data_IF_802756285416
#
_entry.id   IF_802756285416
#
_cell.length_a   1.000
_cell.length_b   1.000
_cell.length_c   1.000
_cell.angle_alpha   90.00
_cell.angle_beta   90.00
_cell.angle_gamma   90.00
#
_symmetry.space_group_name_H-M   'P 1'
#
loop_
_entity.id
_entity.type
_entity.pdbx_description
1 polymer ?
#
# COMPACT_ATOMS: atom_id res chain seq x y z
N UNK A 1 -8.04 -13.55 -7.54
CA UNK A 1 -7.22 -12.81 -5.99
C UNK A 1 -7.03 -13.83 -5.07
N UNK A 2 -6.48 -14.39 -4.66
CA UNK A 2 -6.27 -15.28 -3.53
C UNK A 2 -6.03 -14.06 -1.68
N UNK A 3 -6.17 -14.72 -1.04
CA UNK A 3 -5.74 -14.47 0.26
C UNK A 3 -4.00 -14.33 0.68
N UNK A 4 -3.57 -14.69 0.12
CA UNK A 4 -1.94 -15.25 -0.63
C UNK A 4 -1.53 -14.13 -1.36
N UNK A 5 -1.88 -13.89 -2.38
CA UNK A 5 -1.57 -12.74 -3.32
C UNK A 5 -1.85 -11.40 -2.95
N UNK A 6 -2.82 -10.52 -1.78
CA UNK A 6 -3.17 -9.96 -1.10
C UNK A 6 -2.24 -9.51 -0.47
N UNK A 7 -1.87 -10.65 1.04
CA UNK A 7 -0.98 -10.55 1.52
C UNK A 7 0.27 -9.88 0.90
N UNK A 8 0.54 -10.52 -0.09
CA UNK A 8 2.10 -10.37 -0.79
C UNK A 8 1.96 -9.28 -1.45
N UNK A 9 0.98 -8.25 -2.31
CA UNK A 9 0.47 -6.81 -2.68
C UNK A 9 0.94 -6.22 -1.23
N UNK A 10 0.36 -6.04 -0.16
CA UNK A 10 0.66 -5.91 1.33
C UNK A 10 1.62 -5.62 1.53
N UNK A 11 2.55 -6.48 1.83
CA UNK A 11 4.05 -6.33 2.14
C UNK A 11 4.71 -5.98 1.06
N UNK A 12 4.53 -6.04 0.10
CA UNK A 12 5.84 -5.78 -1.09
C UNK A 12 5.18 -3.82 -1.07
N UNK A 13 3.98 -3.50 -1.08
CA UNK A 13 3.73 -1.91 -1.02
C UNK A 13 4.81 -1.48 0.42
N UNK A 14 4.67 -2.45 2.15
CA UNK A 14 4.70 -1.76 2.96
C UNK A 14 6.66 -2.16 2.67
N UNK A 15 7.41 -2.41 2.00
CA UNK A 15 8.58 -2.42 1.87
C UNK A 15 9.34 -1.75 0.93
N UNK A 16 8.42 -1.19 -0.14
CA UNK A 16 8.83 -0.30 -1.33
C UNK A 16 8.52 1.25 -0.60
N UNK A 17 7.62 1.64 0.48
CA UNK A 17 7.17 2.77 1.18
C UNK A 17 8.35 2.73 2.38
N UNK A 18 8.86 1.88 3.06
CA UNK A 18 9.44 1.82 4.40
C UNK A 18 10.67 3.05 4.40
N UNK A 19 11.19 3.42 3.34
CA UNK A 19 11.92 4.32 3.68
C UNK A 19 11.05 6.28 3.96
N UNK A 20 9.59 6.03 3.40
CA UNK A 20 8.90 7.04 3.59
C UNK A 20 8.29 6.96 4.91
N UNK A 21 7.95 5.60 5.42
CA UNK A 21 7.34 6.15 6.72
C UNK A 21 8.11 6.34 7.82
N UNK A 22 7.46 6.77 8.90
CA UNK A 22 7.73 7.01 10.27
C UNK A 22 8.20 6.08 11.04
N UNK A 23 8.47 5.73 12.06
CA UNK A 23 8.36 4.22 12.64
C UNK A 23 7.06 3.99 13.30
N UNK A 24 6.55 5.69 13.77
CA UNK A 24 5.37 4.80 14.40
C UNK A 24 4.02 4.26 13.20
N UNK A 25 4.14 4.42 11.96
CA UNK A 25 3.81 3.97 11.01
C UNK A 25 3.95 2.60 10.20
N UNK A 26 5.75 2.48 10.15
CA UNK A 26 6.34 1.72 9.74
C UNK A 26 5.57 0.31 11.23
N UNK A 27 5.81 0.55 12.22
CA UNK A 27 5.47 -0.05 13.48
C UNK A 27 4.07 -0.47 13.35
N UNK A 28 2.53 0.48 12.94
CA UNK A 28 1.41 -0.09 12.84
C UNK A 28 1.42 -0.74 11.44
N UNK A 29 1.97 -0.13 9.88
CA UNK A 29 1.80 -1.12 9.31
C UNK A 29 2.35 -2.42 9.14
N UNK A 30 3.30 -3.00 10.58
CA UNK A 30 3.84 -4.17 10.48
C UNK A 30 2.98 -4.94 11.41
N UNK A 31 2.31 -4.28 12.40
CA UNK A 31 1.28 -5.01 13.15
C UNK A 31 0.09 -5.66 12.31
N UNK A 32 -0.23 -4.80 11.48
CA UNK A 32 -1.22 -4.92 10.30
C UNK A 32 -1.19 -5.98 9.92
N UNK A 33 0.24 -6.07 8.98
CA UNK A 33 0.40 -7.21 7.86
C UNK A 33 0.77 -8.35 8.79
N UNK A 34 1.03 -8.41 10.23
CA UNK A 34 0.68 -10.05 11.04
C UNK A 34 -0.50 -10.27 11.37
N UNK A 35 -1.54 -9.30 11.26
CA UNK A 35 -2.90 -9.99 11.82
C UNK A 35 -3.55 -9.84 10.48
N UNK A 36 -3.06 -9.45 9.47
CA UNK A 36 -4.13 -10.24 8.63
C UNK A 36 -4.70 -8.79 7.90
N UNK A 37 -4.50 -7.95 8.52
CA UNK A 37 -5.41 -6.36 7.77
C UNK A 37 -4.33 -5.88 7.00
N UNK A 38 -4.40 -6.31 5.80
CA UNK A 38 -3.38 -6.25 4.62
C UNK A 38 -4.43 -4.65 4.27
N UNK A 39 -5.49 -4.36 3.96
CA UNK A 39 -6.26 -3.23 3.33
C UNK A 39 -5.63 -1.93 4.21
N UNK A 40 -5.86 -1.97 5.75
CA UNK A 40 -4.73 -1.16 6.73
C UNK A 40 -3.70 -0.98 6.20
N UNK A 41 -2.88 -1.69 6.20
CA UNK A 41 -1.40 -1.94 6.13
C UNK A 41 -0.86 -0.85 4.57
N UNK A 42 -1.53 -0.98 3.77
CA UNK A 42 -1.61 -0.70 2.30
C UNK A 42 -1.93 1.01 2.24
N UNK A 43 -2.97 1.37 3.44
CA UNK A 43 -3.29 2.35 3.82
C UNK A 43 -2.63 3.56 4.30
N UNK A 44 -1.67 2.88 5.15
CA UNK A 44 -0.93 3.64 6.11
C UNK A 44 0.16 3.68 4.88
N UNK A 45 1.04 2.72 4.17
CA UNK A 45 1.63 3.03 2.93
C UNK A 45 1.49 4.24 2.11
N UNK A 46 0.41 3.98 1.77
CA UNK A 46 -0.01 4.84 0.45
C UNK A 46 -0.13 6.54 1.30
N UNK A 47 -0.73 6.97 2.15
CA UNK A 47 -0.47 8.17 3.00
C UNK A 47 0.76 8.25 3.17
N UNK A 48 2.11 7.85 3.11
CA UNK A 48 3.23 8.09 3.30
C UNK A 48 3.81 8.49 1.69
N UNK A 49 3.30 8.00 0.72
CA UNK A 49 3.73 8.71 -0.41
C UNK A 49 3.10 9.93 -0.65
N UNK A 50 1.94 9.63 -0.56
CA UNK A 50 1.65 11.32 -0.60
C UNK A 50 1.72 12.37 -0.01
N UNK A 51 2.76 12.20 0.94
CA UNK A 51 3.18 13.02 2.23
C UNK A 51 4.28 13.60 1.60
N UNK A 52 5.38 13.06 1.38
CA UNK A 52 6.82 13.12 1.16
C UNK A 52 7.63 12.83 0.01
N UNK A 53 6.20 12.94 -1.31
CA UNK A 53 7.02 12.71 -2.58
C UNK A 53 8.35 11.49 -2.23
N UNK A 54 7.69 10.30 -1.70
CA UNK A 54 8.07 9.02 -1.87
C UNK A 54 8.12 8.39 -2.66
N UNK A 55 9.26 6.96 -2.72
CA UNK A 55 9.41 6.59 -4.16
C UNK A 55 8.14 6.02 -4.96
N UNK A 56 8.26 6.41 -6.59
CA UNK A 56 7.34 6.44 -6.92
C UNK A 56 7.36 5.28 -6.86
N UNK A 57 5.94 4.78 -7.31
CA UNK A 57 5.09 3.71 -7.39
C UNK A 57 5.78 2.47 -8.65
N UNK A 58 6.07 1.77 -8.75
CA UNK A 58 6.40 0.80 -9.98
C UNK A 58 5.38 0.41 -10.97
N UNK A 59 5.70 0.34 -12.27
CA UNK A 59 4.30 -0.05 -13.02
C UNK A 59 3.43 -1.32 -12.67
N UNK A 60 4.58 -2.14 -12.13
CA UNK A 60 4.42 -3.56 -11.14
C UNK A 60 3.12 -3.29 -10.56
N UNK A 61 3.86 -2.65 -9.02
CA UNK A 61 2.91 -2.23 -7.77
C UNK A 61 1.88 -2.42 -8.39
N UNK A 62 1.80 -0.80 -9.20
CA UNK A 62 0.52 0.05 -9.58
C UNK A 62 -0.65 -1.07 -9.83
N UNK A 63 -0.25 -1.87 -10.99
CA UNK A 63 -1.61 -2.24 -11.22
C UNK A 63 -1.54 -3.77 -10.57
N UNK A 64 -0.72 -4.01 -9.73
CA UNK A 64 -1.35 -5.06 -8.43
C UNK A 64 -1.98 -4.52 -7.73
N UNK A 65 -2.00 -2.96 -7.22
CA UNK A 65 -2.73 -2.40 -6.64
C UNK A 65 -4.50 -2.08 -7.27
N UNK A 66 -3.78 -1.78 -8.84
CA UNK A 66 -5.51 -1.62 -9.13
C UNK A 66 -6.43 -3.10 -9.36
N UNK A 67 -5.43 -3.90 -9.28
CA UNK A 67 -6.00 -5.27 -9.36
C UNK A 67 -6.77 -5.35 -7.73
N UNK A 68 -6.73 -5.20 -6.99
CA UNK A 68 -6.93 -5.21 -5.61
C UNK A 68 -8.02 -4.61 -5.50
N UNK A 69 -8.13 -3.20 -5.65
CA UNK A 69 -8.46 -2.13 -6.01
C UNK A 69 -10.21 -2.76 -6.65
N UNK A 70 -9.81 -3.70 -7.97
CA UNK A 70 -10.87 -4.41 -8.69
C UNK A 70 -11.45 -5.32 -8.40
N UNK A 71 -10.92 -6.34 -7.41
CA UNK A 71 -11.09 -7.55 -6.58
C UNK A 71 -11.50 -7.71 -5.40
N UNK A 72 -11.37 -6.71 -4.15
CA UNK A 72 -11.88 -6.73 -3.24
C UNK A 72 -12.37 -5.40 -2.64
N UNK A 73 -13.58 -5.91 -1.36
CA UNK A 73 -13.89 -4.23 -1.25
C UNK A 73 -12.79 -3.46 -0.65
N UNK A 74 -12.23 -2.14 -1.27
CA UNK A 74 -11.47 -1.25 -0.63
C UNK A 74 -12.27 -0.31 -0.12
N UNK A 75 -11.82 0.48 0.79
CA UNK A 75 -12.28 1.91 1.36
C UNK A 75 -11.70 2.86 0.49
N UNK A 76 -12.91 3.97 0.64
CA UNK A 76 -12.66 4.82 -0.40
C UNK A 76 -11.22 5.37 -0.26
N UNK A 77 -10.62 5.79 1.35
CA UNK A 77 -9.85 6.43 1.39
C UNK A 77 -8.38 5.38 0.54
N UNK A 78 -8.38 4.21 0.16
CA UNK A 78 -7.38 3.49 -0.28
C UNK A 78 -7.36 3.46 -1.78
N UNK A 79 -8.50 3.99 -2.83
CA UNK A 79 -8.75 4.20 -4.44
C UNK A 79 -7.96 5.72 -4.53
N UNK A 80 -8.55 6.64 -3.60
CA UNK A 80 -8.13 7.81 -3.35
C UNK A 80 -6.31 8.34 -3.35
N UNK A 81 -5.77 7.81 -2.39
CA UNK A 81 -4.40 7.55 -2.19
C UNK A 81 -3.80 6.82 -3.30
N UNK A 82 -4.50 6.00 -4.10
CA UNK A 82 -4.14 5.24 -5.30
C UNK A 82 -3.61 6.22 -6.21
N UNK A 83 -4.91 7.02 -6.45
CA UNK A 83 -4.66 7.95 -7.81
C UNK A 83 -3.75 8.85 -7.53
N UNK A 84 -3.94 9.98 -5.94
CA UNK A 84 -2.43 10.86 -5.99
C UNK A 84 -1.36 10.29 -5.66
N UNK A 85 -0.80 8.90 -5.52
CA UNK A 85 0.37 8.68 -5.36
C UNK A 85 1.22 8.44 -6.40
N UNK A 86 2.72 8.83 -6.12
CA UNK A 86 3.65 9.06 -7.50
C UNK A 86 3.71 8.11 -8.30
N UNK A 87 3.84 8.00 -9.92
CA UNK A 87 4.02 7.03 -10.32
C UNK A 87 5.66 7.04 -11.17
N UNK A 88 6.43 5.45 -11.56
CA UNK A 88 7.20 5.98 -12.29
C UNK A 88 7.04 6.36 -13.55
N UNK A 89 7.44 7.24 -14.83
CA UNK A 89 7.18 7.31 -15.78
C UNK A 89 7.57 7.10 -16.31
#
# INVERSE_FOLDING_TARGET
>A
MSSSELSDVAWDLVEHCRAALSIPELNTAFVRLGVGDYSEAMVVALKSLTRSAGPPLTDQLLARLTSVEQTYHVEREFSELLAAAPRSG
#
